data_IF_367365517475
#
_entry.id   IF_367365517475
#
_cell.length_a   1.000
_cell.length_b   1.000
_cell.length_c   1.000
_cell.angle_alpha   90.00
_cell.angle_beta   90.00
_cell.angle_gamma   90.00
#
_symmetry.space_group_name_H-M   'P 1'
#
loop_
_entity.id
_entity.type
_entity.pdbx_description
1 polymer ?
#
# COMPACT_ATOMS: atom_id res chain seq x y z
N UNK A 1 -5.10 12.17 -1.96
CA UNK A 1 -3.84 11.73 -2.90
C UNK A 1 -4.01 13.04 -4.10
N UNK A 2 -2.75 13.94 -3.67
CA UNK A 2 -2.85 15.16 -4.76
C UNK A 2 -1.50 14.81 -4.85
N UNK A 3 -1.32 14.79 -6.86
CA UNK A 3 0.07 14.50 -7.53
C UNK A 3 0.40 13.22 -8.02
N UNK A 4 1.34 13.34 -8.61
CA UNK A 4 1.30 12.11 -9.47
C UNK A 4 1.80 10.61 -8.38
N UNK A 5 1.37 9.95 -8.41
CA UNK A 5 2.02 8.42 -7.97
C UNK A 5 2.60 7.79 -8.88
N UNK A 6 4.43 8.09 -8.08
CA UNK A 6 5.32 7.66 -8.37
C UNK A 6 5.99 6.40 -7.76
N UNK A 7 6.50 5.64 -8.50
CA UNK A 7 7.67 4.64 -8.00
C UNK A 7 7.99 4.39 -6.86
N UNK A 8 7.40 3.58 -5.59
CA UNK A 8 8.04 2.98 -4.33
C UNK A 8 9.51 2.53 -4.47
N UNK A 9 10.56 3.26 -3.95
CA UNK A 9 11.61 2.18 -3.40
C UNK A 9 11.20 1.69 -1.87
N UNK A 10 11.02 0.15 -1.31
CA UNK A 10 10.75 -0.16 -0.15
C UNK A 10 11.47 -0.94 0.00
N UNK A 11 11.83 -1.00 1.45
CA UNK A 11 12.93 -2.31 2.12
C UNK A 11 11.88 -2.80 2.67
N UNK A 12 11.70 -4.06 2.31
CA UNK A 12 10.88 -5.27 3.28
C UNK A 12 12.11 -6.50 3.65
N UNK A 13 11.23 -6.65 5.06
CA UNK A 13 11.90 -7.84 5.98
C UNK A 13 10.83 -8.96 6.13
N UNK A 14 11.31 -10.18 5.88
CA UNK A 14 11.01 -11.19 6.00
C UNK A 14 11.66 -12.35 6.90
N UNK A 15 10.99 -11.65 8.27
CA UNK A 15 11.24 -12.72 9.33
C UNK A 15 10.78 -14.33 8.97
N UNK A 16 11.87 -15.16 10.16
CA UNK A 16 11.80 -16.15 9.96
C UNK A 16 10.92 -16.44 10.57
N UNK A 17 9.65 -17.27 9.61
CA UNK A 17 8.37 -18.25 9.63
C UNK A 17 7.38 -17.37 9.49
N UNK A 18 7.63 -16.30 9.17
CA UNK A 18 6.17 -15.45 9.00
C UNK A 18 6.23 -15.61 7.40
N UNK A 19 4.18 -15.49 7.58
CA UNK A 19 3.81 -15.78 5.65
C UNK A 19 3.74 -14.65 4.81
N UNK A 20 4.44 -13.54 5.63
CA UNK A 20 4.23 -12.33 4.29
C UNK A 20 5.76 -10.87 4.94
N UNK A 21 6.18 -10.37 4.25
CA UNK A 21 7.26 -9.51 4.45
C UNK A 21 6.59 -8.76 5.14
N UNK A 22 7.49 -7.51 6.13
CA UNK A 22 6.70 -6.85 7.01
C UNK A 22 7.51 -5.45 6.16
N UNK A 23 6.93 -4.31 5.71
CA UNK A 23 7.58 -3.14 5.38
C UNK A 23 8.35 -2.38 6.39
N UNK A 24 9.46 -2.07 6.23
CA UNK A 24 10.36 -1.60 7.30
C UNK A 24 10.93 0.29 7.25
N UNK A 25 11.24 0.09 5.63
CA UNK A 25 10.64 1.94 5.40
C UNK A 25 10.59 2.27 3.86
N UNK A 26 10.79 3.35 3.24
CA UNK A 26 10.58 3.72 2.12
C UNK A 26 11.31 4.70 1.87
N UNK A 27 12.18 5.08 0.58
CA UNK A 27 12.82 6.09 0.33
C UNK A 27 13.76 5.75 -1.13
N UNK A 28 14.04 7.06 -1.82
CA UNK A 28 14.74 6.62 -2.88
C UNK A 28 16.15 6.17 -2.47
N UNK A 29 16.92 6.72 -1.77
CA UNK A 29 18.23 5.85 -0.91
C UNK A 29 18.70 5.14 -0.29
N UNK A 30 17.87 4.01 -0.29
CA UNK A 30 17.14 2.55 0.72
C UNK A 30 17.86 1.54 -0.30
N UNK A 31 19.03 1.21 0.81
CA UNK A 31 20.26 0.31 0.34
C UNK A 31 19.87 -1.33 0.97
N UNK A 32 19.42 -2.67 0.64
CA UNK A 32 19.24 -3.65 1.41
C UNK A 32 20.26 -3.82 2.30
N UNK A 33 20.46 -4.12 3.25
CA UNK A 33 22.04 -5.02 4.33
C UNK A 33 21.75 -6.23 3.62
N UNK A 34 23.34 -6.28 3.51
CA UNK A 34 23.35 -7.73 2.89
C UNK A 34 23.36 -9.63 3.07
N UNK A 35 22.74 -9.27 4.42
CA UNK A 35 22.14 -10.33 5.07
C UNK A 35 20.74 -10.15 6.10
N UNK A 36 20.21 -11.37 6.17
CA UNK A 36 19.12 -11.05 7.32
C UNK A 36 17.69 -10.81 6.61
N UNK A 37 17.09 -11.87 5.85
CA UNK A 37 16.30 -11.45 5.28
C UNK A 37 15.75 -10.30 4.75
N UNK A 38 16.53 -9.24 4.78
CA UNK A 38 15.91 -8.36 3.99
C UNK A 38 15.51 -7.45 2.28
N UNK A 39 14.80 -7.13 1.48
CA UNK A 39 14.54 -7.50 0.17
C UNK A 39 14.11 -5.77 -0.36
N UNK A 40 14.80 -5.39 -1.28
CA UNK A 40 14.12 -4.14 -1.74
C UNK A 40 13.49 -4.25 -2.73
N UNK A 41 12.15 -3.88 -2.81
CA UNK A 41 11.39 -3.90 -3.87
C UNK A 41 11.14 -2.57 -4.46
N UNK A 42 10.89 -2.31 -5.59
CA UNK A 42 10.29 -1.17 -6.51
C UNK A 42 8.79 -1.34 -6.70
N UNK A 43 7.92 -0.62 -5.87
CA UNK A 43 6.48 -1.13 -6.10
C UNK A 43 6.16 -0.01 -7.14
N UNK A 44 5.50 -0.10 -8.00
CA UNK A 44 4.83 0.48 -9.18
C UNK A 44 3.45 0.52 -8.92
N UNK A 45 2.99 1.97 -8.96
CA UNK A 45 1.27 2.32 -8.80
C UNK A 45 0.63 2.05 -10.06
N UNK A 46 -0.23 0.96 -10.00
CA UNK A 46 -1.02 0.37 -11.03
C UNK A 46 -2.65 1.46 -11.69
N UNK A 47 -2.16 0.89 -13.12
CA UNK A 47 -2.73 2.06 -13.57
C UNK A 47 -4.24 2.36 -12.65
N UNK A 48 -5.13 1.83 -12.20
CA UNK A 48 -6.37 2.11 -11.57
C UNK A 48 -6.08 2.98 -10.40
N UNK A 49 -4.85 2.89 -9.76
CA UNK A 49 -4.73 3.76 -8.70
C UNK A 49 -3.90 5.03 -9.36
N UNK A 50 -3.23 5.18 -10.12
CA UNK A 50 -3.12 6.14 -11.11
C UNK A 50 -4.07 7.07 -11.81
N UNK A 51 -5.37 6.24 -11.95
CA UNK A 51 -6.62 7.26 -12.50
C UNK A 51 -7.84 7.37 -11.07
N UNK A 52 -7.66 6.96 -9.74
CA UNK A 52 -8.01 7.29 -8.46
C UNK A 52 -7.35 8.78 -8.22
N UNK A 53 -6.03 8.49 -8.25
CA UNK A 53 -5.24 10.04 -8.01
C UNK A 53 -5.08 11.26 -8.92
N UNK A 54 -5.56 11.09 -10.00
CA UNK A 54 -5.93 11.95 -10.72
C UNK A 54 -6.98 12.80 -11.06
N UNK A 55 -8.28 11.63 -10.64
CA UNK A 55 -9.66 12.48 -9.94
C UNK A 55 -9.37 12.53 -8.32
N UNK A 56 -8.09 13.35 -7.79
CA UNK A 56 -8.46 13.47 -6.62
C UNK A 56 -8.99 13.02 -5.32
N UNK A 57 -9.06 11.20 -5.21
CA UNK A 57 -9.50 10.30 -4.70
C UNK A 57 -8.36 10.60 -3.45
N UNK A 58 -9.04 10.16 -2.14
CA UNK A 58 -8.65 10.60 -0.69
C UNK A 58 -8.53 9.32 -0.18
N UNK A 59 -7.33 8.98 0.05
CA UNK A 59 -6.91 7.66 0.70
C UNK A 59 -7.23 8.02 2.65
N UNK A 60 -8.10 6.84 3.18
CA UNK A 60 -8.16 6.89 4.38
C UNK A 60 -8.01 5.72 5.36
N UNK A 61 -7.88 6.13 6.24
CA UNK A 61 -7.43 4.18 7.03
C UNK A 61 -8.60 4.63 8.34
N UNK A 62 -9.46 3.37 8.68
CA UNK A 62 -10.28 3.47 9.54
C UNK A 62 -10.78 2.28 10.29
N UNK A 63 -10.42 2.14 11.80
CA UNK A 63 -10.29 0.78 12.39
C UNK A 63 -9.59 -0.15 11.50
N UNK A 64 -7.95 -0.01 11.21
CA UNK A 64 -7.36 -1.18 10.19
C UNK A 64 -7.58 -1.15 9.03
N UNK A 65 -8.86 -0.72 8.53
CA UNK A 65 -9.00 -0.49 6.97
C UNK A 65 -8.85 0.53 6.49
N UNK A 66 -7.92 0.28 4.75
CA UNK A 66 -7.61 1.56 3.79
C UNK A 66 -8.87 1.36 3.24
N UNK A 67 -9.46 2.34 2.96
CA UNK A 67 -10.53 3.17 1.76
C UNK A 67 -10.06 4.02 0.79
N UNK A 68 -10.36 4.45 -0.51
CA UNK A 68 -9.93 4.74 -1.44
C UNK A 68 -11.63 5.79 -1.50
N UNK A 69 -11.70 7.21 -1.22
CA UNK A 69 -12.95 7.66 -1.48
C UNK A 69 -12.75 9.04 -2.95
N UNK A 70 -13.82 8.87 -3.40
CA UNK A 70 -13.94 10.00 -4.73
C UNK A 70 -14.87 11.36 -4.61
N UNK A 71 -14.84 12.09 -4.19
CA UNK A 71 -16.00 13.32 -3.32
C UNK A 71 -16.45 12.40 -2.01
N UNK A 72 -17.73 12.08 -1.75
CA UNK A 72 -18.50 11.18 -1.03
C UNK A 72 -18.54 9.76 -1.54
N UNK A 73 -18.31 9.46 -2.54
CA UNK A 73 -18.16 7.64 -3.23
C UNK A 73 -17.20 6.99 -2.82
N UNK A 74 -17.14 6.13 -2.10
CA UNK A 74 -16.82 4.94 -1.87
C UNK A 74 -16.17 4.41 -3.45
N UNK A 75 -14.68 4.37 -3.99
CA UNK A 75 -14.00 3.67 -4.76
C UNK A 75 -13.30 2.17 -5.50
N UNK A 76 -12.38 2.70 -4.22
CA UNK A 76 -11.56 1.08 -3.61
C UNK A 76 -11.99 0.97 -2.41
N UNK A 77 -11.54 -0.01 -1.63
CA UNK A 77 -11.68 -0.29 -0.36
C UNK A 77 -10.78 -2.23 -0.40
N UNK A 78 -10.06 -2.15 0.90
CA UNK A 78 -9.44 -4.38 0.85
C UNK A 78 -10.70 -4.55 0.94
N UNK A 79 -10.31 -6.27 -0.03
CA UNK A 79 -11.50 -6.84 -0.22
C UNK A 79 -12.43 -7.28 0.64
N UNK A 80 -12.29 -7.51 1.65
CA UNK A 80 -13.22 -7.82 3.00
C UNK A 80 -14.86 -6.49 3.28
N UNK A 81 -13.83 -5.71 2.76
CA UNK A 81 -14.62 -4.04 3.08
C UNK A 81 -15.40 -4.12 1.39
N UNK A 82 -14.60 -3.90 0.29
CA UNK A 82 -15.60 -3.75 -0.91
C UNK A 82 -16.43 -3.81 -0.99
N UNK A 83 -17.94 -3.30 -0.97
CA UNK A 83 -19.24 -2.74 -1.36
C UNK A 83 -18.97 -3.04 -2.81
N UNK A 84 -20.68 -3.81 -3.20
CA UNK A 84 -21.11 -3.86 -4.54
C UNK A 84 -20.30 -2.41 -5.57
N UNK A 85 -20.00 -1.26 -5.03
CA UNK A 85 -20.04 0.25 -6.07
C UNK A 85 -18.29 0.38 -5.90
N UNK A 86 -18.04 -0.62 -5.07
CA UNK A 86 -16.46 -0.09 -4.62
C UNK A 86 -15.57 -1.39 -4.99
N UNK A 87 -14.36 -0.83 -5.43
CA UNK A 87 -13.29 -2.28 -6.25
C UNK A 87 -12.71 -2.69 -5.32
N UNK A 88 -12.42 -4.17 -5.29
CA UNK A 88 -11.53 -4.55 -4.50
C UNK A 88 -10.05 -4.17 -4.59
N UNK A 89 -9.40 -3.49 -3.78
CA UNK A 89 -8.16 -3.57 -4.09
C UNK A 89 -6.77 -4.86 -4.25
N UNK A 90 -6.39 -4.97 -4.72
CA UNK A 90 -5.13 -6.00 -5.07
C UNK A 90 -3.93 -5.71 -4.10
N UNK A 91 -3.70 -6.98 -3.94
CA UNK A 91 -2.38 -7.47 -2.99
C UNK A 91 -1.50 -5.87 -3.40
N UNK A 92 -0.93 -6.15 -4.55
CA UNK A 92 0.15 -5.60 -5.53
C UNK A 92 -0.12 -3.81 -4.51
N UNK A 93 -1.63 -3.60 -5.13
CA UNK A 93 -2.31 -2.16 -4.60
C UNK A 93 -2.08 -1.89 -2.90
N UNK A 94 -2.20 -2.90 -2.32
CA UNK A 94 -2.67 -2.65 -0.49
C UNK A 94 -1.05 -2.55 -0.40
N UNK A 95 0.13 -2.93 -0.91
CA UNK A 95 1.61 -2.58 -0.42
C UNK A 95 1.61 -1.57 -1.12
N UNK A 96 1.78 -1.24 -1.84
CA UNK A 96 1.96 0.65 -2.13
C UNK A 96 1.71 1.38 -1.78
N UNK A 97 -0.15 1.33 -1.44
CA UNK A 97 -0.48 2.13 -0.71
C UNK A 97 0.24 2.31 0.62
N UNK A 98 0.29 0.86 1.39
CA UNK A 98 1.26 0.89 2.34
C UNK A 98 2.50 2.01 2.96
N UNK A 99 3.24 1.54 1.75
CA UNK A 99 4.41 2.58 1.66
C UNK A 99 4.16 3.74 1.12
N UNK A 100 2.90 4.21 0.76
CA UNK A 100 2.69 5.35 -0.21
C UNK A 100 2.43 6.13 1.63
N UNK A 101 1.55 5.75 2.28
CA UNK A 101 1.16 5.70 3.52
C UNK A 101 2.52 6.53 4.41
N UNK A 102 3.35 5.14 4.28
CA UNK A 102 5.52 5.34 5.53
C UNK A 102 5.59 6.52 4.65
N UNK A 103 5.55 6.88 3.55
CA UNK A 103 6.47 8.17 2.86
C UNK A 103 5.51 9.34 3.57
N UNK A 104 4.00 9.64 3.83
CA UNK A 104 3.55 10.28 4.26
C UNK A 104 3.71 10.65 5.97
N UNK A 105 4.58 9.81 6.75
CA UNK A 105 4.45 9.67 7.43
C UNK A 105 3.32 8.83 8.60
N UNK A 106 2.46 8.42 7.72
CA UNK A 106 1.29 7.28 8.14
C UNK A 106 1.45 6.04 8.07
N UNK A 107 1.11 5.54 9.40
CA UNK A 107 1.35 4.02 9.98
C UNK A 107 0.14 3.66 9.50
N UNK A 108 -0.14 2.75 8.58
CA UNK A 108 -1.28 1.39 8.61
C UNK A 108 -0.32 -0.15 8.75
N UNK A 109 -1.11 -0.67 9.53
CA UNK A 109 -0.92 -1.92 10.19
C UNK A 109 -1.44 -2.81 9.10
N UNK A 110 -0.69 -2.82 7.87
CA UNK A 110 -0.66 -4.21 7.41
C UNK A 110 -0.31 -5.48 7.62
N UNK A 111 -0.61 -5.63 8.58
CA UNK A 111 -0.51 -7.50 9.45
C UNK A 111 -1.91 -7.82 9.10
N UNK A 112 -2.29 -7.66 7.74
CA UNK A 112 -3.76 -9.04 7.19
C UNK A 112 -2.61 -10.67 7.16
N UNK A 113 -2.00 -11.35 8.15
CA UNK A 113 -1.84 -12.85 8.26
C UNK A 113 -2.71 -13.31 7.63
N UNK A 114 -3.38 -13.27 5.95
CA UNK A 114 -3.70 -14.14 5.30
C UNK A 114 -2.75 -14.23 3.92
N UNK A 115 -2.63 -15.53 4.04
CA UNK A 115 -2.10 -16.22 2.53
C UNK A 115 -3.39 -15.98 1.56
N UNK A 116 -3.01 -15.53 0.55
CA UNK A 116 -3.86 -15.11 -0.50
C UNK A 116 -3.58 -16.93 -1.91
#
# INVERSE_FOLDING_TARGET
>A
MAGTLAPIRALFFWPDGAAAPRLVDTGPHLRAPGRGGYQLRLLRPSLALRRLARGQARVSVWHGVLRIWQGDALRAAEPAHAGPRARALTAAELRYLAAWLHQQGLHWNTLHDAAL
#
